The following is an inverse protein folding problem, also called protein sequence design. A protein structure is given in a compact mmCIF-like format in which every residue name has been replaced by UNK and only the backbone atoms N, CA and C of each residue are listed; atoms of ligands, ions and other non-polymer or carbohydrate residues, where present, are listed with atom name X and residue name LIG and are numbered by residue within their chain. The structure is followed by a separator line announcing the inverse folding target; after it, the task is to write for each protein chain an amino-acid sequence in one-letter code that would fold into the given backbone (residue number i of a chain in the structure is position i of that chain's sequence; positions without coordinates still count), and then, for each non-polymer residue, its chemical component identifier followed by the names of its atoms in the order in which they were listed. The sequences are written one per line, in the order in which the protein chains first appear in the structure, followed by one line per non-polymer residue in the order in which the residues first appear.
data_IF_687367705078
#
_entry.id   IF_687367705078
#
_cell.length_a   1.000
_cell.length_b   1.000
_cell.length_c   1.000
_cell.angle_alpha   90.00
_cell.angle_beta   90.00
_cell.angle_gamma   90.00
#
_symmetry.space_group_name_H-M   'P 1'
#
loop_
_entity.id
_entity.type
_entity.pdbx_description
1 polymer ?
#
# COMPACT_ATOMS: atom_id res chain seq x y z
N UNK A 1 7.72 -21.59 7.08
CA UNK A 1 6.91 -21.57 7.81
C UNK A 1 6.59 -20.78 9.26
N UNK A 2 6.09 -19.55 9.09
CA UNK A 2 6.57 -18.22 10.19
C UNK A 2 5.27 -19.37 11.42
N UNK A 3 5.94 -19.85 12.56
CA UNK A 3 5.12 -19.74 12.79
C UNK A 3 4.34 -18.89 14.21
N UNK A 4 3.50 -18.18 13.83
CA UNK A 4 2.72 -17.50 14.57
C UNK A 4 2.53 -18.20 16.21
N UNK A 5 2.98 -17.14 16.81
CA UNK A 5 3.02 -17.85 18.43
C UNK A 5 1.33 -17.44 18.67
N UNK A 6 1.14 -18.60 19.18
CA UNK A 6 -0.16 -18.26 19.98
C UNK A 6 -0.23 -17.44 21.53
N UNK A 7 -0.25 -16.50 21.45
CA UNK A 7 -0.55 -16.20 22.68
C UNK A 7 -1.64 -16.64 23.36
N UNK A 8 -1.72 -17.14 24.73
CA UNK A 8 -3.17 -17.71 25.03
C UNK A 8 -3.53 -16.57 25.89
N UNK A 9 -4.85 -15.57 25.22
CA UNK A 9 -5.72 -15.34 25.47
C UNK A 9 -6.25 -15.41 26.87
N UNK A 10 -5.79 -14.45 27.58
CA UNK A 10 -6.61 -14.09 28.91
C UNK A 10 -8.27 -13.68 28.77
N UNK A 11 -9.10 -14.64 29.16
CA UNK A 11 -10.30 -14.52 29.03
C UNK A 11 -10.72 -13.81 30.59
N UNK A 12 -11.42 -12.33 30.15
CA UNK A 12 -12.62 -11.98 31.22
C UNK A 12 -12.38 -10.53 31.48
N UNK A 13 -12.19 -9.73 29.92
CA UNK A 13 -13.21 -8.23 30.11
C UNK A 13 -13.10 -7.87 28.67
N UNK A 14 -14.96 -8.11 28.42
CA UNK A 14 -15.67 -7.37 27.20
C UNK A 14 -14.50 -6.27 26.92
N UNK A 15 -14.09 -5.77 25.45
CA UNK A 15 -13.24 -5.18 25.17
C UNK A 15 -14.74 -4.16 25.20
N UNK A 16 -13.59 -2.70 25.83
CA UNK A 16 -14.57 -1.43 26.27
C UNK A 16 -15.05 -1.01 24.76
N UNK A 17 -16.25 -0.93 24.50
CA UNK A 17 -16.78 -0.71 23.17
C UNK A 17 -16.22 1.33 23.26
N UNK A 18 -15.76 1.28 22.12
CA UNK A 18 -15.04 2.40 21.15
C UNK A 18 -16.44 3.73 21.25
N UNK A 19 -16.25 4.61 22.48
CA UNK A 19 -17.14 5.55 22.41
C UNK A 19 -16.46 6.87 22.08
N UNK A 20 -17.42 7.47 20.31
CA UNK A 20 -16.97 7.80 19.23
C UNK A 20 -18.09 9.48 19.50
N UNK A 21 -17.14 10.22 19.54
CA UNK A 21 -17.83 11.74 19.65
C UNK A 21 -18.18 12.36 18.45
N UNK A 22 -18.80 13.32 17.80
CA UNK A 22 -18.65 14.02 16.56
C UNK A 22 -17.99 15.46 16.85
N UNK A 23 -16.97 15.31 16.21
CA UNK A 23 -16.23 16.46 16.29
C UNK A 23 -16.08 17.57 15.17
N UNK A 24 -16.30 17.08 13.67
CA UNK A 24 -16.29 17.38 12.67
C UNK A 24 -17.60 17.52 11.84
N UNK A 25 -18.32 16.97 12.14
CA UNK A 25 -19.73 16.85 11.04
C UNK A 25 -20.96 17.09 12.37
N UNK A 26 -22.25 17.67 11.34
CA UNK A 26 -23.35 17.61 12.23
C UNK A 26 -24.26 16.23 12.26
N UNK A 27 -25.15 16.22 13.05
CA UNK A 27 -26.11 15.09 13.54
C UNK A 27 -26.94 15.35 12.81
N UNK A 28 -27.44 13.99 12.24
CA UNK A 28 -28.61 14.13 10.78
C UNK A 28 -28.17 14.74 9.24
N UNK A 29 -26.91 15.38 8.98
CA UNK A 29 -26.60 15.76 7.99
C UNK A 29 -25.25 14.63 7.70
N UNK A 30 -25.35 13.96 6.52
CA UNK A 30 -24.17 13.41 5.91
C UNK A 30 -23.28 14.62 5.30
N UNK A 31 -21.59 14.19 5.29
CA UNK A 31 -20.61 15.16 5.62
C UNK A 31 -20.45 15.54 3.74
N UNK A 32 -21.34 14.91 2.61
CA UNK A 32 -21.36 14.78 1.68
C UNK A 32 -22.39 16.18 1.01
N UNK A 33 -23.22 16.04 2.32
CA UNK A 33 -24.60 16.97 1.48
C UNK A 33 -23.95 18.55 2.34
N UNK A 34 -22.84 18.84 2.75
CA UNK A 34 -22.64 20.22 3.29
C UNK A 34 -21.25 20.91 2.34
N UNK A 35 -21.06 20.22 1.25
CA UNK A 35 -20.23 20.52 0.10
C UNK A 35 -20.76 20.45 -1.12
N UNK A 36 -20.16 21.57 -2.11
CA UNK A 36 -21.05 21.57 -3.47
C UNK A 36 -20.07 20.89 -4.12
N UNK A 37 -20.52 20.33 -5.41
CA UNK A 37 -19.93 19.20 -6.06
C UNK A 37 -20.02 19.06 -7.64
N UNK A 38 -19.02 19.05 -8.34
CA UNK A 38 -18.93 19.54 -10.12
C UNK A 38 -18.70 18.28 -10.88
N UNK A 39 -18.72 18.26 -11.83
CA UNK A 39 -17.91 17.08 -12.78
C UNK A 39 -17.08 17.96 -13.62
N UNK A 40 -15.67 17.13 -13.96
CA UNK A 40 -14.85 17.63 -14.58
C UNK A 40 -14.24 16.49 -15.20
N UNK A 41 -13.21 17.15 -16.47
CA UNK A 41 -13.00 15.91 -17.04
C UNK A 41 -11.30 16.34 -16.85
N UNK A 42 -10.63 14.71 -16.24
CA UNK A 42 -9.52 14.63 -16.37
C UNK A 42 -8.28 14.25 -17.51
N UNK A 43 -7.93 15.03 -17.94
CA UNK A 43 -6.70 14.91 -19.29
C UNK A 43 -5.20 15.01 -18.95
N UNK A 44 -4.95 13.74 -18.62
CA UNK A 44 -2.89 13.79 -18.94
C UNK A 44 -2.26 13.78 -20.30
N UNK A 45 -1.90 14.46 -20.25
CA UNK A 45 -0.56 15.01 -21.41
C UNK A 45 0.71 14.26 -21.08
N UNK A 46 1.61 14.20 -22.27
CA UNK A 46 2.38 13.85 -22.15
C UNK A 46 3.80 15.54 -22.61
N UNK A 47 4.24 15.99 -21.24
CA UNK A 47 4.98 17.12 -21.50
C UNK A 47 6.04 17.33 -22.50
N UNK A 48 6.51 15.80 -22.84
CA UNK A 48 7.37 16.07 -24.17
C UNK A 48 6.63 15.72 -25.77
N UNK A 49 6.01 15.22 -25.82
CA UNK A 49 5.18 15.03 -27.03
C UNK A 49 3.53 15.75 -27.12
N UNK A 50 3.33 16.30 -26.03
CA UNK A 50 1.73 17.09 -26.61
C UNK A 50 0.64 15.67 -26.42
N UNK A 51 1.55 14.49 -26.66
CA UNK A 51 0.30 13.10 -26.50
C UNK A 51 -0.51 12.93 -25.32
N UNK A 52 -1.93 13.37 -25.51
CA UNK A 52 -2.51 12.39 -24.00
C UNK A 52 -2.19 11.10 -23.55
N UNK A 53 -2.19 10.67 -23.05
CA UNK A 53 -1.43 9.52 -22.07
C UNK A 53 -2.66 8.98 -21.12
N UNK A 54 -3.28 9.75 -20.47
CA UNK A 54 -5.06 9.42 -20.23
C UNK A 54 -5.86 10.05 -20.01
N UNK A 55 -7.37 9.65 -19.99
CA UNK A 55 -8.36 10.78 -20.48
C UNK A 55 -9.76 10.10 -19.44
N UNK A 56 -10.49 10.61 -18.57
CA UNK A 56 -11.56 10.32 -17.87
C UNK A 56 -12.75 11.43 -17.65
N UNK A 57 -13.22 11.40 -18.87
CA UNK A 57 -14.65 12.55 -18.55
C UNK A 57 -15.43 12.39 -17.16
N UNK A 58 -16.19 13.58 -17.05
CA UNK A 58 -17.28 13.09 -16.15
C UNK A 58 -17.19 12.78 -14.69
N UNK A 59 -15.97 12.85 -13.99
CA UNK A 59 -15.26 12.58 -12.36
C UNK A 59 -15.96 13.72 -11.91
N UNK A 60 -16.53 13.51 -10.44
CA UNK A 60 -17.34 14.38 -9.62
C UNK A 60 -16.63 14.44 -8.56
N UNK A 61 -16.11 15.46 -7.94
CA UNK A 61 -14.75 16.04 -7.29
C UNK A 61 -15.80 17.59 -6.04
N UNK A 62 -15.82 17.42 -5.23
CA UNK A 62 -16.00 18.89 -4.47
C UNK A 62 -15.31 19.68 -5.29
N UNK A 63 -15.30 21.34 -5.40
CA UNK A 63 -15.11 22.50 -5.74
C UNK A 63 -13.91 23.17 -5.28
N UNK A 64 -13.72 22.68 -4.54
CA UNK A 64 -12.54 22.91 -3.60
C UNK A 64 -11.04 21.77 -3.68
N UNK A 65 -11.73 20.84 -4.51
CA UNK A 65 -10.43 20.13 -4.60
C UNK A 65 -9.51 20.41 -6.14
N UNK A 66 -8.42 20.81 -5.61
CA UNK A 66 -7.15 21.28 -6.88
C UNK A 66 -7.22 20.13 -8.24
N UNK A 67 -7.37 20.72 -9.06
CA UNK A 67 -7.25 19.80 -10.29
C UNK A 67 -6.31 19.05 -10.44
N UNK A 68 -4.97 19.52 -9.46
CA UNK A 68 -3.70 18.22 -9.35
C UNK A 68 -4.39 17.19 -8.69
N UNK A 69 -4.93 17.74 -7.55
CA UNK A 69 -5.92 16.35 -6.86
C UNK A 69 -6.52 15.36 -7.36
N UNK A 70 -7.59 15.98 -7.95
CA UNK A 70 -8.39 15.42 -8.95
C UNK A 70 -8.05 14.58 -9.68
N UNK A 71 -6.83 14.34 -10.80
CA UNK A 71 -5.88 14.20 -11.76
C UNK A 71 -5.22 13.10 -11.39
N UNK A 72 -4.48 13.12 -9.94
CA UNK A 72 -3.79 11.94 -9.13
C UNK A 72 -4.95 10.60 -8.61
N UNK A 73 -6.05 11.18 -7.93
CA UNK A 73 -7.06 10.04 -7.87
C UNK A 73 -7.74 9.81 -8.87
N UNK A 74 -7.84 10.53 -9.65
CA UNK A 74 -8.55 9.68 -11.16
C UNK A 74 -7.31 8.39 -12.14
N UNK A 75 -6.47 9.01 -11.77
CA UNK A 75 -5.27 8.14 -12.62
C UNK A 75 -4.75 7.05 -11.45
N UNK A 76 -4.72 7.62 -10.74
CA UNK A 76 -4.05 6.48 -9.53
C UNK A 76 -4.93 5.54 -8.96
N UNK A 77 -5.98 6.28 -8.21
CA UNK A 77 -6.57 5.68 -7.27
C UNK A 77 -8.13 4.76 -7.41
N UNK A 78 -8.89 5.80 -8.81
CA UNK A 78 -10.14 5.12 -8.73
C UNK A 78 -9.59 4.03 -9.45
N UNK A 79 -10.52 2.74 -9.15
CA UNK A 79 -10.28 1.28 -9.72
C UNK A 79 -11.50 1.44 -11.40
N UNK A 80 -10.93 0.23 -11.74
CA UNK A 80 -11.51 -0.40 -12.87
C UNK A 80 -11.00 0.27 -14.16
N UNK A 81 -11.13 -0.63 -14.89
CA UNK A 81 -10.46 0.13 -16.31
C UNK A 81 -11.00 1.26 -17.04
N UNK A 82 -10.21 1.87 -17.66
CA UNK A 82 -11.05 3.72 -18.02
C UNK A 82 -12.30 2.66 -19.44
N UNK A 83 -13.33 3.44 -19.42
CA UNK A 83 -14.29 3.17 -20.51
C UNK A 83 -15.19 1.73 -20.16
N UNK A 84 -14.73 1.54 -18.64
CA UNK A 84 -15.69 0.11 -18.47
C UNK A 84 -16.75 0.56 -17.23
N UNK A 85 -17.86 0.14 -17.51
CA UNK A 85 -19.07 0.35 -16.75
C UNK A 85 -18.59 0.20 -14.69
N UNK A 86 -17.50 -0.69 -14.45
CA UNK A 86 -16.91 -1.00 -13.45
C UNK A 86 -15.81 0.27 -12.78
N UNK A 87 -15.97 1.35 -13.84
CA UNK A 87 -14.70 2.46 -13.60
C UNK A 87 -15.23 3.34 -12.31
N UNK A 88 -14.63 3.45 -11.49
CA UNK A 88 -15.23 4.85 -10.21
C UNK A 88 -14.85 6.11 -11.45
N UNK A 89 -15.83 6.87 -10.28
CA UNK A 89 -15.93 8.33 -11.46
C UNK A 89 -16.41 9.37 -10.13
N UNK A 90 -16.23 8.83 -9.31
CA UNK A 90 -16.54 9.72 -8.25
C UNK A 90 -15.81 9.58 -6.84
N UNK A 91 -15.44 10.92 -6.33
CA UNK A 91 -15.00 10.80 -5.06
C UNK A 91 -15.44 10.31 -3.78
N UNK A 92 -16.88 10.40 -3.52
CA UNK A 92 -17.51 9.43 -2.77
C UNK A 92 -17.52 8.09 -3.05
N UNK A 93 -17.84 7.80 -4.58
CA UNK A 93 -17.30 6.30 -4.07
C UNK A 93 -15.83 5.87 -3.47
N UNK A 94 -14.96 6.24 -4.53
CA UNK A 94 -13.87 5.87 -3.49
C UNK A 94 -13.63 6.08 -1.57
N UNK A 95 -13.82 7.28 -0.86
CA UNK A 95 -14.13 7.42 0.24
C UNK A 95 -15.28 6.19 0.70
N UNK A 96 -16.60 6.02 0.03
CA UNK A 96 -17.24 5.03 0.64
C UNK A 96 -16.60 3.83 0.46
N UNK A 97 -16.38 3.48 -0.41
CA UNK A 97 -15.66 2.02 -0.38
C UNK A 97 -14.44 1.67 0.71
N UNK A 98 -13.54 2.77 1.03
CA UNK A 98 -12.92 2.70 2.21
C UNK A 98 -13.83 2.61 3.85
N UNK A 99 -14.17 3.82 3.32
CA UNK A 99 -14.93 3.99 5.37
C UNK A 99 -16.13 3.24 5.32
N UNK A 100 -16.97 3.02 4.61
CA UNK A 100 -18.07 1.76 4.86
C UNK A 100 -17.44 0.49 5.07
N UNK A 101 -16.20 0.39 4.25
CA UNK A 101 -15.65 -1.15 5.09
C UNK A 101 -14.87 -1.21 6.21
N UNK A 102 -14.48 -0.15 6.62
CA UNK A 102 -14.09 -0.29 8.09
C UNK A 102 -15.27 -0.04 8.58
N UNK A 103 -16.10 0.88 8.58
CA UNK A 103 -17.38 0.67 9.70
C UNK A 103 -17.93 -0.60 9.59
N UNK A 104 -18.18 -1.16 9.02
CA UNK A 104 -18.72 -2.54 8.40
C UNK A 104 -18.05 -3.73 9.65
N UNK A 105 -16.73 -3.62 9.40
CA UNK A 105 -15.66 -4.09 10.01
C UNK A 105 -15.62 -3.69 11.29
N UNK A 106 -15.82 -2.62 11.71
CA UNK A 106 -15.59 -2.13 13.32
C UNK A 106 -17.13 -2.64 13.90
N UNK A 107 -18.42 -2.79 13.14
CA UNK A 107 -19.66 -3.45 13.82
C UNK A 107 -19.53 -4.69 13.72
N UNK A 108 -19.16 -5.71 12.83
CA UNK A 108 -18.57 -7.29 12.86
C UNK A 108 -17.89 -7.28 14.32
N UNK A 109 -16.54 -6.99 14.63
CA UNK A 109 -15.96 -6.66 15.48
C UNK A 109 -16.30 -6.42 16.77
N UNK A 110 -17.36 -5.76 16.95
CA UNK A 110 -17.81 -5.37 18.17
C UNK A 110 -17.10 -4.62 18.61
N UNK A 111 -16.77 -3.46 18.24
CA UNK A 111 -15.48 -2.26 18.38
C UNK A 111 -17.10 -1.08 18.97
N UNK A 112 -17.68 -0.58 18.27
CA UNK A 112 -18.71 0.83 18.34
C UNK A 112 -19.70 0.18 19.81
N UNK A 113 -19.66 0.93 20.41
CA UNK A 113 -21.09 0.56 21.75
C UNK A 113 -22.46 0.92 20.88
N UNK A 114 -22.63 1.50 20.43
CA UNK A 114 -24.04 1.56 19.48
C UNK A 114 -23.53 1.89 17.54
N UNK A 115 -25.18 1.43 17.11
CA UNK A 115 -25.15 2.06 16.36
C UNK A 115 -25.02 3.23 15.75
N UNK A 116 -25.19 4.28 16.85
CA UNK A 116 -25.08 5.62 16.68
C UNK A 116 -23.73 5.69 16.39
N UNK A 117 -22.72 5.29 17.25
CA UNK A 117 -21.53 5.59 17.03
C UNK A 117 -20.42 4.76 16.09
N UNK A 118 -21.28 3.77 15.54
CA UNK A 118 -20.61 3.61 14.58
C UNK A 118 -20.54 4.71 13.14
N UNK A 119 -22.16 5.42 13.35
CA UNK A 119 -22.69 6.04 12.10
C UNK A 119 -21.34 7.06 12.36
N UNK A 120 -21.43 7.73 13.94
CA UNK A 120 -20.51 8.94 14.48
C UNK A 120 -19.33 8.55 13.35
N UNK A 121 -18.39 7.24 14.06
CA UNK A 121 -16.94 6.91 13.07
C UNK A 121 -17.41 6.68 11.27
N UNK A 122 -18.18 6.45 10.75
CA UNK A 122 -18.28 6.82 9.08
C UNK A 122 -18.48 7.99 8.81
N UNK A 123 -19.14 8.97 9.65
CA UNK A 123 -19.01 9.96 8.83
C UNK A 123 -17.97 11.05 8.86
N UNK A 124 -17.20 11.12 10.80
CA UNK A 124 -15.72 11.88 10.84
C UNK A 124 -15.02 11.37 9.71
N UNK A 125 -14.90 9.64 9.70
CA UNK A 125 -14.07 9.60 8.83
C UNK A 125 -13.92 10.36 7.16
N UNK A 126 -15.22 9.23 6.83
CA UNK A 126 -15.60 10.85 5.26
C UNK A 126 -15.15 11.45 5.58
N UNK A 127 -15.55 13.01 6.31
CA UNK A 127 -15.22 14.10 6.52
C UNK A 127 -13.74 14.44 6.52
N UNK A 128 -12.79 13.65 7.32
CA UNK A 128 -11.69 14.28 7.45
C UNK A 128 -10.98 13.69 6.15
N UNK A 129 -11.66 12.03 5.19
CA UNK A 129 -11.09 12.34 4.07
C UNK A 129 -11.37 13.44 2.89
N UNK A 130 -12.51 13.52 2.48
CA UNK A 130 -13.18 14.47 1.67
C UNK A 130 -12.51 15.74 2.26
N UNK A 131 -12.10 16.42 3.28
CA UNK A 131 -11.48 17.80 3.69
C UNK A 131 -10.24 17.54 3.62
N UNK A 132 -9.16 16.54 3.23
CA UNK A 132 -8.00 16.12 3.18
C UNK A 132 -7.12 16.29 4.70
N UNK A 133 -8.04 16.20 5.54
CA UNK A 133 -7.66 16.53 7.43
C UNK A 133 -7.07 15.42 7.28
N UNK A 134 -7.27 13.92 7.01
CA UNK A 134 -6.71 12.57 6.85
C UNK A 134 -6.52 12.21 5.08
N UNK A 135 -5.20 11.14 5.76
CA UNK A 135 -5.53 10.31 4.34
C UNK A 135 -4.62 8.95 4.84
N UNK A 136 -5.36 7.57 4.06
CA UNK A 136 -4.77 6.37 4.39
C UNK A 136 -3.26 6.51 3.02
N UNK A 137 -2.24 5.61 3.79
CA UNK A 137 -1.54 5.16 2.83
C UNK A 137 -2.26 4.57 1.53
N UNK A 138 -1.52 4.38 0.82
CA UNK A 138 -1.76 4.13 -0.91
C UNK A 138 -2.67 2.36 -0.92
N UNK A 139 -2.11 1.81 0.10
CA UNK A 139 -2.50 0.38 -0.37
C UNK A 139 -3.74 -0.30 0.78
N UNK A 140 -3.87 0.86 1.85
CA UNK A 140 -5.55 0.93 1.73
C UNK A 140 -6.51 1.16 0.55
N UNK A 141 -5.93 2.53 -0.28
CA UNK A 141 -7.11 2.78 -1.16
C UNK A 141 -7.15 1.93 -2.02
N UNK A 142 -6.11 1.23 -2.62
CA UNK A 142 -6.04 0.25 -3.51
C UNK A 142 -7.02 -0.93 -3.23
N UNK A 143 -6.99 -1.89 -1.95
CA UNK A 143 -6.96 -3.27 -1.97
C UNK A 143 -8.95 -2.89 -0.63
N UNK A 144 -8.97 -1.98 0.35
CA UNK A 144 -9.92 -2.03 1.18
C UNK A 144 -11.30 -1.78 0.14
N UNK A 145 -12.42 -2.57 0.61
CA UNK A 145 -13.89 -2.73 -0.36
C UNK A 145 -13.80 -3.87 -1.84
N UNK A 146 -12.39 -4.31 -1.92
CA UNK A 146 -12.35 -5.29 -3.12
C UNK A 146 -12.17 -6.15 -3.09
N UNK A 147 -12.40 -7.34 -4.22
CA UNK A 147 -12.59 -8.84 -3.77
C UNK A 147 -10.79 -9.23 -4.25
N UNK A 148 -9.83 -8.52 -3.37
CA UNK A 148 -8.44 -8.85 -3.47
C UNK A 148 -8.46 -8.70 -1.78
N UNK A 149 -7.14 -9.89 -1.79
CA UNK A 149 -6.62 -9.89 -0.11
C UNK A 149 -6.65 -8.19 0.35
N UNK A 150 -7.09 -8.19 1.66
CA UNK A 150 -6.46 -6.59 2.20
C UNK A 150 -5.42 -6.51 2.97
N UNK A 151 -4.58 -6.30 2.02
CA UNK A 151 -3.03 -5.71 2.29
C UNK A 151 -3.22 -4.00 2.23
N UNK A 152 -3.23 -3.81 4.17
CA UNK A 152 -3.62 -2.59 4.33
C UNK A 152 -1.82 -1.94 4.56
N UNK A 153 -1.16 -2.50 4.58
CA UNK A 153 0.36 -1.99 5.69
C UNK A 153 1.29 -1.71 4.17
N UNK A 154 1.81 -0.13 4.29
CA UNK A 154 2.72 -0.10 3.30
C UNK A 154 3.84 -0.27 3.33
N UNK A 155 4.48 -0.99 4.45
CA UNK A 155 5.58 -1.24 5.05
C UNK A 155 5.77 -2.67 5.55
N UNK A 156 6.95 -3.28 4.99
CA UNK A 156 7.03 -4.70 5.45
C UNK A 156 8.81 -4.71 5.95
N UNK A 157 9.13 -5.28 7.25
CA UNK A 157 10.60 -5.73 6.89
C UNK A 157 10.56 -7.18 7.21
N UNK A 158 11.62 -7.96 6.06
CA UNK A 158 11.69 -9.53 6.20
C UNK A 158 12.95 -9.49 6.29
N UNK A 159 13.19 -10.71 6.84
CA UNK A 159 14.37 -11.25 7.43
C UNK A 159 14.86 -12.80 6.38
N UNK A 160 16.41 -12.89 6.05
CA UNK A 160 16.71 -14.05 5.62
C UNK A 160 17.97 -14.47 6.11
N UNK A 161 17.63 -16.03 6.13
CA UNK A 161 19.15 -16.83 6.83
C UNK A 161 19.54 -16.77 5.63
N UNK A 162 21.66 -17.41 6.19
CA UNK A 162 22.13 -17.85 4.99
C UNK A 162 21.88 -19.36 4.61
N UNK A 163 20.97 -19.80 3.89
CA UNK A 163 20.40 -20.97 2.91
C UNK A 163 19.61 -20.53 2.12
N UNK A 164 19.88 -21.46 1.24
CA UNK A 164 19.08 -21.12 -0.71
C UNK A 164 17.31 -21.56 -0.18
N UNK A 165 16.85 -22.16 0.69
CA UNK A 165 15.33 -22.07 1.11
C UNK A 165 15.29 -21.16 2.12
N UNK A 166 15.68 -19.87 2.62
CA UNK A 166 15.28 -18.43 3.57
C UNK A 166 15.56 -17.62 2.06
N UNK A 167 16.56 -17.74 1.25
CA UNK A 167 16.80 -16.66 0.24
C UNK A 167 15.31 -16.84 -0.79
N UNK A 168 15.25 -18.18 -1.33
CA UNK A 168 14.06 -18.15 -2.30
C UNK A 168 12.93 -18.15 -1.81
N UNK A 169 12.74 -18.43 -0.17
CA UNK A 169 11.37 -17.62 0.47
C UNK A 169 11.62 -15.77 0.70
N UNK A 170 12.05 -15.40 0.77
CA UNK A 170 12.14 -13.88 0.29
C UNK A 170 11.84 -13.33 -1.03
N UNK A 171 12.60 -14.44 -1.91
CA UNK A 171 11.79 -13.50 -3.22
C UNK A 171 10.19 -13.88 -3.44
N UNK A 172 9.95 -15.05 -2.93
CA UNK A 172 8.46 -15.60 -2.86
C UNK A 172 7.62 -14.44 -2.02
N UNK A 173 7.81 -13.99 -0.78
CA UNK A 173 7.47 -13.00 0.14
C UNK A 173 7.55 -11.75 -0.54
N UNK A 174 8.63 -11.06 -1.15
CA UNK A 174 8.76 -9.88 -1.89
C UNK A 174 7.97 -9.53 -2.34
N UNK A 175 7.69 -10.75 -3.61
CA UNK A 175 6.52 -10.80 -4.90
C UNK A 175 4.85 -10.46 -4.35
N UNK A 176 4.77 -11.32 -3.59
CA UNK A 176 3.60 -11.19 -2.90
C UNK A 176 3.46 -9.41 -2.13
N UNK A 177 4.17 -9.62 -1.21
CA UNK A 177 4.13 -7.74 -0.71
C UNK A 177 3.73 -6.94 -1.80
N UNK A 178 4.76 -6.93 -3.06
CA UNK A 178 4.64 -5.42 -4.24
C UNK A 178 3.20 -5.79 -4.61
N UNK A 179 2.98 -7.39 -5.43
CA UNK A 179 1.95 -7.00 -5.73
C UNK A 179 0.84 -6.84 -5.51
N UNK A 180 0.42 -6.85 -4.17
CA UNK A 180 -0.34 -6.09 -2.88
C UNK A 180 0.00 -4.84 -3.03
N UNK A 181 1.00 -3.84 -3.81
CA UNK A 181 1.07 -2.55 -3.71
C UNK A 181 1.84 -2.13 -2.69
N UNK A 182 2.74 -2.73 -1.95
CA UNK A 182 3.64 -2.50 -0.61
C UNK A 182 4.96 -2.62 -1.32
N UNK A 183 6.23 -1.82 0.06
CA UNK A 183 7.26 -1.72 -0.15
C UNK A 183 7.88 -3.21 1.24
N UNK A 184 9.15 -3.36 0.76
CA UNK A 184 9.89 -4.24 1.81
C UNK A 184 11.29 -4.12 2.12
N UNK A 185 11.53 -3.93 3.25
CA UNK A 185 12.91 -3.61 3.33
C UNK A 185 13.63 -5.12 4.30
N UNK A 186 15.00 -5.22 3.82
CA UNK A 186 15.77 -5.93 4.73
C UNK A 186 17.21 -5.95 4.65
N UNK A 187 17.78 -6.96 6.09
CA UNK A 187 19.40 -6.55 6.07
C UNK A 187 19.39 -7.99 5.23
N UNK A 188 20.81 -7.92 4.78
CA UNK A 188 21.63 -9.31 3.94
C UNK A 188 22.88 -9.80 4.42
N UNK A 189 23.04 -8.62 5.78
CA UNK A 189 24.11 -9.30 6.65
C UNK A 189 24.31 -10.78 7.50
N UNK A 190 22.94 -11.62 7.15
CA UNK A 190 23.26 -13.03 7.59
C UNK A 190 23.47 -13.75 6.44
N UNK A 191 23.81 -13.51 5.06
CA UNK A 191 24.10 -14.41 3.96
C UNK A 191 25.75 -13.84 4.33
N UNK A 192 26.22 -15.02 3.96
CA UNK A 192 27.62 -15.38 3.77
C UNK A 192 28.09 -14.32 2.80
N UNK A 193 29.72 -14.01 2.61
CA UNK A 193 30.52 -13.09 1.83
C UNK A 193 31.08 -14.23 0.64
N UNK A 194 30.70 -13.33 -0.52
CA UNK A 194 31.34 -13.73 -1.81
C UNK A 194 32.71 -14.46 -1.65
N UNK A 195 33.25 -13.97 -0.62
CA UNK A 195 34.57 -14.70 -0.33
C UNK A 195 34.78 -16.02 0.50
N UNK A 196 33.54 -16.27 1.02
CA UNK A 196 33.72 -17.98 1.94
C UNK A 196 33.49 -18.93 0.80
N UNK A 197 33.92 -20.30 1.20
CA UNK A 197 34.03 -21.33 0.44
C UNK A 197 32.79 -21.92 0.95
N UNK A 198 32.00 -22.92 -0.33
CA UNK A 198 30.63 -23.57 -0.18
C UNK A 198 31.46 -25.16 0.16
N UNK A 199 30.56 -25.59 1.29
CA UNK A 199 30.85 -27.37 1.61
C UNK A 199 31.12 -28.09 0.35
N UNK A 200 29.92 -27.45 -1.05
CA UNK A 200 30.16 -28.44 -2.15
C UNK A 200 31.36 -28.23 -2.73
N UNK A 201 31.96 -27.38 -2.82
CA UNK A 201 33.25 -26.71 -3.82
C UNK A 201 32.79 -25.63 -4.05
N UNK A 202 34.06 -24.66 -4.22
CA UNK A 202 33.87 -22.79 -5.00
C UNK A 202 33.54 -22.31 -4.42
N UNK A 203 33.22 -20.82 -4.10
CA UNK A 203 33.10 -19.80 -3.28
C UNK A 203 31.57 -19.25 -3.50
N UNK A 204 31.15 -18.55 -2.37
CA UNK A 204 29.71 -18.24 -2.13
C UNK A 204 29.13 -17.39 -3.84
N UNK A 205 28.26 -16.53 -3.99
CA UNK A 205 27.84 -15.67 -4.47
C UNK A 205 28.03 -14.22 -3.82
N UNK A 206 27.49 -14.13 -2.47
CA UNK A 206 27.30 -13.39 -1.49
C UNK A 206 26.20 -12.33 -1.43
N UNK A 207 25.99 -11.77 -0.27
CA UNK A 207 24.33 -10.71 -0.56
C UNK A 207 24.28 -9.81 -2.00
N UNK A 208 25.23 -9.57 -2.53
CA UNK A 208 24.88 -8.58 -3.50
C UNK A 208 24.71 -9.40 -4.92
N UNK A 209 25.02 -10.53 -5.52
CA UNK A 209 24.59 -11.06 -6.52
C UNK A 209 22.78 -11.59 -6.05
N UNK A 210 22.94 -12.08 -4.97
CA UNK A 210 21.28 -12.64 -4.55
C UNK A 210 20.00 -10.79 -4.40
N UNK A 211 21.27 -10.31 -4.25
CA UNK A 211 20.23 -8.77 -4.10
C UNK A 211 20.03 -8.20 -5.56
N UNK A 212 20.95 -8.16 -6.29
CA UNK A 212 20.33 -7.96 -7.51
C UNK A 212 19.55 -9.45 -8.74
N UNK A 213 19.49 -10.44 -8.13
CA UNK A 213 18.58 -11.53 -8.64
C UNK A 213 17.03 -11.03 -8.02
N UNK A 214 16.64 -10.41 -7.15
CA UNK A 214 15.70 -9.94 -6.07
C UNK A 214 15.27 -9.03 -7.08
N UNK A 215 16.15 -7.64 -7.33
CA UNK A 215 15.69 -6.79 -8.07
C UNK A 215 15.16 -6.64 -9.48
N UNK A 216 15.65 -7.78 -10.22
CA UNK A 216 15.55 -8.34 -11.27
C UNK A 216 13.81 -9.13 -11.32
N UNK A 217 13.69 -9.69 -10.39
CA UNK A 217 12.74 -10.16 -9.68
C UNK A 217 11.72 -9.16 -9.62
N UNK A 218 12.09 -8.38 -8.78
CA UNK A 218 10.31 -6.83 -8.39
C UNK A 218 10.42 -6.27 -9.48
N UNK A 219 11.52 -5.93 -10.51
CA UNK A 219 11.38 -4.92 -12.01
C UNK A 219 10.02 -5.98 -12.91
N UNK A 220 9.84 -6.99 -12.51
CA UNK A 220 8.60 -7.72 -13.33
C UNK A 220 7.47 -7.67 -12.60
N UNK A 221 7.43 -7.42 -11.65
CA UNK A 221 6.29 -7.22 -10.91
C UNK A 221 5.58 -5.60 -10.98
N UNK A 222 4.18 -5.91 -11.29
CA UNK A 222 3.23 -4.28 -11.55
C UNK A 222 2.60 -4.67 -10.37
N UNK A 223 2.88 -3.25 -9.16
CA UNK A 223 2.30 -3.07 -7.56
C UNK A 223 0.90 -2.98 -7.81
N UNK A 224 -0.14 -3.35 -6.98
CA UNK A 224 -1.21 -3.19 -6.52
C UNK A 224 -2.38 -2.87 -7.74
N UNK A 225 -2.16 -3.66 -8.66
CA UNK A 225 -2.99 -3.45 -10.04
C UNK A 225 -3.15 -2.50 -11.22
N UNK A 226 -2.16 -1.24 -10.72
CA UNK A 226 -2.02 0.12 -10.73
C UNK A 226 -0.59 0.66 -11.31
N UNK A 227 -0.70 1.36 -11.68
CA UNK A 227 0.85 1.98 -12.56
C UNK A 227 2.12 2.06 -11.49
N UNK A 228 2.15 1.97 -10.33
CA UNK A 228 3.17 1.64 -9.05
C UNK A 228 4.27 0.80 -9.01
N UNK A 229 6.02 0.69 -9.12
CA UNK A 229 6.89 0.06 -9.25
C UNK A 229 6.85 -0.88 -8.15
N UNK A 230 7.63 -1.90 -7.63
CA UNK A 230 7.89 -2.34 -6.44
C UNK A 230 9.24 -0.90 -5.74
N UNK A 231 8.62 -1.56 -4.76
CA UNK A 231 9.67 -0.68 -3.92
C UNK A 231 11.03 -1.36 -2.86
N UNK A 232 11.82 -1.46 -2.81
CA UNK A 232 12.57 -2.40 -1.53
C UNK A 232 13.88 -0.90 -1.50
N UNK A 233 14.40 -1.78 0.00
CA UNK A 233 15.33 -1.25 1.39
C UNK A 233 15.79 -2.48 1.58
N UNK A 234 17.37 -2.32 0.55
CA UNK A 234 18.33 -3.15 1.44
C UNK A 234 19.23 -2.72 2.26
N UNK A 235 19.49 -3.21 3.37
CA UNK A 235 20.79 -3.30 4.48
C UNK A 235 22.10 -4.13 3.99
N UNK A 236 23.14 -3.44 4.19
CA UNK A 236 24.81 -4.35 4.73
C UNK A 236 25.09 -3.98 5.89
N UNK A 237 25.14 -4.41 6.82
CA UNK A 237 26.17 -4.17 7.50
C UNK A 237 27.63 -3.46 7.46
N UNK A 238 28.30 -2.91 8.25
CA UNK A 238 29.40 -1.81 7.58
C UNK A 238 30.72 -2.75 7.46
N UNK A 239 30.62 -3.96 8.34
CA UNK A 239 31.56 -4.89 9.02
C UNK A 239 31.30 -5.94 7.72
N UNK A 240 30.58 -6.11 6.98
CA UNK A 240 30.45 -7.37 5.97
C UNK A 240 31.68 -7.42 5.00
N UNK A 241 32.08 -8.46 4.39
CA UNK A 241 33.28 -8.41 3.62
C UNK A 241 33.15 -7.89 2.25
N UNK A 242 31.55 -8.16 1.68
CA UNK A 242 31.27 -7.37 0.91
C UNK A 242 30.97 -6.14 0.67
N UNK A 243 30.77 -5.17 1.86
CA UNK A 243 30.44 -3.85 2.30
C UNK A 243 30.87 -2.83 0.67
N UNK A 244 32.09 -2.96 0.60
CA UNK A 244 32.88 -2.21 -0.47
C UNK A 244 31.74 -2.39 -1.99
N UNK A 245 31.74 -3.81 -2.57
CA UNK A 245 31.22 -3.79 -3.34
C UNK A 245 29.44 -3.38 -3.95
N UNK A 246 28.28 -3.86 -1.95
CA UNK A 246 27.66 -3.03 -2.27
C UNK A 246 27.18 -1.74 -2.02
N UNK A 247 28.43 -0.68 -1.22
CA UNK A 247 28.31 0.61 -1.45
C UNK A 247 28.36 1.16 -3.55
N UNK A 248 29.24 0.32 -4.07
CA UNK A 248 29.58 0.65 -5.45
C UNK A 248 28.25 0.50 -6.60
N UNK A 249 27.28 -0.60 -6.00
CA UNK A 249 25.89 -1.67 -6.62
C UNK A 249 25.56 -0.15 -7.90
N UNK A 250 24.99 0.66 -7.08
CA UNK A 250 24.19 1.59 -7.68
C UNK A 250 24.86 2.92 -8.63
N UNK A 251 26.21 2.63 -8.63
CA UNK A 251 27.07 3.57 -9.24
C UNK A 251 27.05 2.61 -10.54
N UNK A 252 27.20 1.50 -10.88
CA UNK A 252 27.37 0.58 -11.76
C UNK A 252 26.12 -0.08 -12.44
N UNK A 253 25.14 0.50 -11.77
CA UNK A 253 23.71 0.29 -12.40
C UNK A 253 23.25 0.75 -13.84
N UNK A 254 24.15 2.48 -13.88
CA UNK A 254 23.86 3.27 -14.72
C UNK A 254 24.91 3.13 -16.23
N UNK A 255 25.64 2.23 -16.19
CA UNK A 255 26.62 2.13 -17.19
C UNK A 255 26.20 0.79 -18.11
#
# INVERSE_FOLDING_TARGET
MTQTMKTSRRSSDKPKSVQIKRVFTTAGVHPYDEVTWEYRDVVQTNWKTGETVFEQQNVEFPDFWSINASTIVTTKYFRGAVGTKNREASLRTLIDRVAKTYTKAGKRFGYFGSDEHAEIFEHELTWMLLHQYFSFNSPVWFNVGTASPQQVSACFILSVDDSMDSILSWYKEEGFIFKGGSGAGLNLSRIRSSRELLSSGGTASGPVSFMRGADASAGTIKSGGATRRAAKMVVLDVDHPDIEEFIETKAREED
#
